data_IF_666869029628
#
_entry.id   IF_666869029628
#
_cell.length_a   1.000
_cell.length_b   1.000
_cell.length_c   1.000
_cell.angle_alpha   90.00
_cell.angle_beta   90.00
_cell.angle_gamma   90.00
#
_symmetry.space_group_name_H-M   'P 1'
#
loop_
_entity.id
_entity.type
_entity.pdbx_description
1 polymer ?
#
# COMPACT_ATOMS: atom_id res chain seq x y z
N UNK A 1 -7.30 3.41 -8.44
CA UNK A 1 -6.49 3.56 -9.76
C UNK A 1 -7.07 3.79 -10.68
N UNK A 2 -6.88 5.14 -11.26
CA UNK A 2 -7.87 6.17 -12.32
C UNK A 2 -7.18 4.90 -13.87
N UNK A 3 -8.20 4.67 -14.21
CA UNK A 3 -7.81 3.41 -15.28
C UNK A 3 -7.12 4.16 -16.73
N UNK A 4 -8.02 5.32 -16.60
CA UNK A 4 -7.54 6.05 -17.95
C UNK A 4 -6.17 7.33 -17.99
N UNK A 5 -5.80 7.02 -16.85
CA UNK A 5 -4.66 7.67 -16.69
C UNK A 5 -2.93 6.81 -16.79
N UNK A 6 -2.05 7.22 -17.06
CA UNK A 6 -0.62 6.26 -17.15
C UNK A 6 -0.55 5.92 -15.67
N UNK A 7 0.63 5.16 -15.32
CA UNK A 7 0.68 4.73 -14.22
C UNK A 7 1.71 6.11 -13.17
N UNK A 8 2.36 6.78 -14.10
CA UNK A 8 2.65 7.91 -13.84
C UNK A 8 1.72 9.05 -13.22
N UNK A 9 0.90 9.39 -14.17
CA UNK A 9 -0.49 10.24 -13.62
C UNK A 9 -0.81 9.87 -12.65
N UNK A 10 -1.18 7.98 -12.41
CA UNK A 10 -2.04 7.76 -10.70
C UNK A 10 -0.93 8.07 -9.59
N UNK A 11 0.53 7.90 -9.89
CA UNK A 11 0.93 8.35 -8.69
C UNK A 11 1.22 10.07 -8.75
N UNK A 12 1.40 10.84 -9.43
CA UNK A 12 1.62 12.38 -9.76
C UNK A 12 0.29 13.07 -8.77
N UNK A 13 -1.23 12.79 -9.26
CA UNK A 13 -2.43 12.57 -8.52
C UNK A 13 -2.70 12.43 -6.89
N UNK A 14 -2.08 11.49 -6.62
CA UNK A 14 -1.80 11.02 -5.34
C UNK A 14 -1.35 12.00 -3.88
N UNK A 15 -0.21 13.07 -4.87
CA UNK A 15 0.78 13.67 -3.93
C UNK A 15 -0.22 15.26 -3.68
N UNK A 16 0.29 15.47 -2.28
CA UNK A 16 -0.83 15.96 -1.51
C UNK A 16 -0.26 17.74 -2.31
N UNK A 17 -1.94 18.32 -2.09
CA UNK A 17 -2.02 19.91 -2.25
C UNK A 17 -0.40 20.30 -3.34
N UNK A 18 -1.66 20.45 -4.62
CA UNK A 18 -1.09 20.59 -6.03
C UNK A 18 -0.87 22.42 -5.82
N UNK A 19 -0.13 22.68 -5.89
CA UNK A 19 -0.01 24.78 -5.53
C UNK A 19 -0.83 25.24 -7.16
N UNK A 20 -1.72 25.86 -7.13
CA UNK A 20 -2.71 26.08 -8.27
C UNK A 20 -4.09 25.95 -7.88
N UNK A 21 -4.51 25.18 -7.34
CA UNK A 21 -6.23 24.72 -6.78
C UNK A 21 -6.65 26.40 -6.33
N UNK A 22 -5.88 27.50 -5.74
CA UNK A 22 -6.46 28.68 -5.56
C UNK A 22 -6.71 29.18 -6.81
N UNK A 23 -7.42 29.91 -7.78
CA UNK A 23 -7.80 30.68 -8.68
C UNK A 23 -6.92 31.67 -8.65
N UNK A 24 -6.36 32.23 -7.59
CA UNK A 24 -5.83 33.28 -7.18
C UNK A 24 -4.37 32.77 -7.86
N UNK A 25 -3.61 31.94 -7.00
CA UNK A 25 -2.62 31.43 -6.76
C UNK A 25 -2.28 30.77 -8.78
N UNK A 26 -2.73 30.30 -9.49
CA UNK A 26 -2.80 30.34 -10.60
C UNK A 26 -1.95 31.33 -11.84
N UNK A 27 -2.91 32.87 -11.31
CA UNK A 27 -2.29 34.13 -11.98
C UNK A 27 -1.15 34.72 -11.67
N UNK A 28 -0.25 34.32 -10.99
CA UNK A 28 0.40 34.62 -10.30
C UNK A 28 2.13 33.67 -10.43
N UNK A 29 1.32 32.44 -9.81
CA UNK A 29 2.84 31.17 -9.21
C UNK A 29 2.84 30.16 -10.63
N UNK A 30 3.49 31.42 -11.75
CA UNK A 30 3.51 30.27 -12.70
C UNK A 30 5.32 29.44 -12.76
N UNK A 31 6.25 29.81 -12.28
CA UNK A 31 7.22 29.60 -11.77
C UNK A 31 7.28 28.54 -10.61
N UNK A 32 6.46 28.91 -9.36
CA UNK A 32 6.62 28.18 -8.41
C UNK A 32 5.44 26.57 -8.85
N UNK A 33 4.63 27.09 -9.43
CA UNK A 33 3.86 25.46 -9.85
C UNK A 33 4.62 24.82 -10.86
N UNK A 34 5.34 25.65 -11.79
CA UNK A 34 6.03 24.26 -13.17
C UNK A 34 7.14 23.42 -12.34
N UNK A 35 7.88 24.51 -10.63
CA UNK A 35 8.54 23.91 -10.14
C UNK A 35 8.11 22.42 -9.15
N UNK A 36 7.03 23.01 -8.53
CA UNK A 36 6.26 21.86 -7.89
C UNK A 36 6.03 20.71 -8.76
N UNK A 37 5.00 21.13 -9.88
CA UNK A 37 4.91 20.33 -10.91
C UNK A 37 6.20 19.05 -11.54
N UNK A 38 7.35 19.56 -11.40
CA UNK A 38 8.35 19.10 -11.91
C UNK A 38 9.00 18.06 -10.57
N UNK A 39 8.76 18.82 -9.43
CA UNK A 39 9.42 17.86 -8.07
C UNK A 39 8.03 16.56 -7.70
N UNK A 40 6.72 17.00 -7.96
CA UNK A 40 5.99 15.64 -7.93
C UNK A 40 5.85 14.82 -9.28
N UNK A 41 6.48 14.95 -10.18
CA UNK A 41 6.96 14.11 -11.41
C UNK A 41 8.44 13.62 -10.82
N UNK A 42 9.45 13.82 -10.71
CA UNK A 42 10.34 13.12 -10.60
C UNK A 42 10.11 12.50 -9.02
N UNK A 43 9.62 12.77 -8.04
CA UNK A 43 8.59 11.34 -7.18
C UNK A 43 8.49 10.42 -7.21
N UNK A 44 6.99 10.84 -8.49
CA UNK A 44 6.14 9.79 -9.21
C UNK A 44 7.86 8.94 -9.99
N UNK A 45 8.08 9.21 -10.45
CA UNK A 45 9.19 8.37 -11.52
C UNK A 45 9.97 7.41 -10.52
N UNK A 46 10.88 8.34 -9.40
CA UNK A 46 11.69 7.70 -8.50
C UNK A 46 10.67 6.03 -7.71
N UNK A 47 9.47 6.83 -7.40
CA UNK A 47 8.25 5.58 -6.82
C UNK A 47 7.82 4.47 -8.06
N UNK A 48 7.86 4.73 -9.00
CA UNK A 48 7.76 4.01 -10.19
C UNK A 48 9.16 3.19 -9.95
N UNK A 49 10.24 3.65 -10.07
CA UNK A 49 11.61 2.79 -9.47
C UNK A 49 11.52 1.83 -8.55
N UNK A 50 11.24 2.60 -7.48
CA UNK A 50 11.16 1.47 -6.55
C UNK A 50 10.35 0.55 -6.56
N UNK A 51 9.31 0.75 -7.29
CA UNK A 51 7.88 -0.57 -7.06
C UNK A 51 8.33 -1.11 -8.46
N UNK A 52 9.07 -1.00 -9.52
CA UNK A 52 9.75 -2.02 -10.44
C UNK A 52 8.90 -1.49 -11.61
N UNK A 53 8.16 -0.47 -11.49
CA UNK A 53 7.09 -0.53 -12.47
C UNK A 53 7.52 0.62 -14.08
N UNK A 54 8.70 1.21 -13.76
CA UNK A 54 9.43 1.71 -14.46
C UNK A 54 9.16 2.04 -16.24
N UNK A 55 8.91 0.81 -16.27
CA UNK A 55 8.58 -0.09 -17.68
C UNK A 55 7.48 0.06 -18.09
N UNK A 56 6.59 0.29 -17.42
CA UNK A 56 5.01 0.81 -17.86
C UNK A 56 4.24 1.83 -17.18
N UNK A 57 5.28 2.63 -16.73
CA UNK A 57 5.17 4.36 -16.43
C UNK A 57 4.22 4.90 -17.11
N UNK A 58 4.30 4.97 -18.66
CA UNK A 58 3.47 5.20 -19.70
C UNK A 58 2.15 4.62 -20.17
N UNK A 59 1.99 3.70 -19.55
CA UNK A 59 0.68 2.61 -19.67
C UNK A 59 -0.47 3.06 -19.31
N UNK A 60 -1.65 3.18 -19.65
CA UNK A 60 -2.98 3.50 -18.88
C UNK A 60 -2.99 2.29 -17.67
N UNK A 61 -3.02 2.74 -16.64
CA UNK A 61 -3.26 1.51 -15.78
C UNK A 61 -4.71 0.44 -15.59
N UNK A 62 -5.52 1.12 -16.81
CA UNK A 62 -6.57 0.34 -17.01
C UNK A 62 -5.76 -1.14 -17.65
N UNK A 63 -4.79 -1.21 -18.04
CA UNK A 63 -3.79 -2.05 -18.85
C UNK A 63 -2.86 -2.68 -18.24
N UNK A 64 -2.64 -2.33 -17.11
CA UNK A 64 -1.70 -3.00 -16.17
C UNK A 64 -1.88 -4.37 -15.71
N UNK A 65 -1.46 -5.67 -15.59
CA UNK A 65 -2.06 -6.42 -14.69
C UNK A 65 -2.23 -6.23 -13.06
N UNK A 66 -2.53 -7.45 -12.70
CA UNK A 66 -3.67 -6.89 -11.38
C UNK A 66 -2.58 -6.88 -10.24
N UNK A 67 -1.30 -7.42 -10.27
CA UNK A 67 -0.06 -7.28 -9.34
C UNK A 67 0.39 -5.72 -9.71
N UNK A 68 0.77 -5.36 -10.93
CA UNK A 68 1.24 -4.28 -11.17
C UNK A 68 -0.01 -3.12 -10.72
N UNK A 69 -0.94 -3.20 -11.00
CA UNK A 69 -1.76 -2.00 -10.41
C UNK A 69 -2.04 -2.47 -8.98
N UNK A 70 -1.91 -3.47 -7.80
CA UNK A 70 -1.45 -3.60 -6.86
C UNK A 70 -0.28 -3.03 -6.18
N UNK A 71 0.60 -2.88 -6.69
CA UNK A 71 2.01 -2.10 -6.37
C UNK A 71 1.72 -0.43 -6.73
N UNK A 72 1.26 -0.26 -7.76
CA UNK A 72 0.77 0.67 -8.26
C UNK A 72 0.04 1.79 -6.75
N UNK A 73 -0.92 0.89 -6.17
CA UNK A 73 -2.13 1.30 -5.36
C UNK A 73 -1.13 1.64 -3.68
N UNK A 74 0.02 0.93 -3.68
CA UNK A 74 1.17 0.83 -2.56
C UNK A 74 2.07 2.34 -2.76
N UNK A 75 2.08 2.71 -4.09
CA UNK A 75 3.10 3.77 -4.79
C UNK A 75 2.52 4.63 -4.11
N UNK A 76 0.69 5.01 -4.33
CA UNK A 76 -0.10 6.04 -4.00
C UNK A 76 0.09 6.21 -2.84
N UNK A 77 0.51 5.93 -1.59
CA UNK A 77 0.71 6.01 -0.24
C UNK A 77 1.71 6.59 -0.15
N UNK A 78 2.92 6.34 -0.96
CA UNK A 78 4.56 6.70 -1.09
C UNK A 78 4.20 7.95 -1.27
N UNK A 79 3.23 8.64 -2.38
CA UNK A 79 2.96 9.87 -2.82
C UNK A 79 2.92 11.13 -1.72
N UNK A 80 1.61 10.50 -0.50
CA UNK A 80 1.72 11.04 0.44
C UNK A 80 2.84 11.47 1.76
N UNK A 81 2.64 12.65 2.18
CA UNK A 81 3.69 12.73 3.44
C UNK A 81 3.05 11.94 4.79
N UNK A 82 2.02 11.05 4.39
CA UNK A 82 1.47 10.02 5.56
C UNK A 82 2.33 9.18 5.90
N UNK A 83 2.84 8.81 6.71
CA UNK A 83 3.56 7.75 8.21
C UNK A 83 2.81 6.55 8.27
N UNK A 84 1.54 6.50 8.59
CA UNK A 84 0.43 6.02 8.83
C UNK A 84 -0.18 4.87 7.43
N UNK A 85 -0.55 3.74 7.41
CA UNK A 85 -0.70 3.24 5.87
C UNK A 85 -1.48 2.42 6.09
N UNK A 86 -2.87 1.95 5.99
CA UNK A 86 -4.04 1.15 6.05
C UNK A 86 -3.95 0.21 5.24
N UNK A 87 -3.45 -1.09 5.39
CA UNK A 87 -3.89 -1.79 4.10
C UNK A 87 -5.10 -2.95 4.10
N UNK A 88 -5.87 -3.20 3.27
CA UNK A 88 -6.74 -3.98 3.30
C UNK A 88 -6.71 -4.92 2.34
N UNK A 89 -6.67 -6.41 2.48
CA UNK A 89 -6.15 -7.52 1.92
C UNK A 89 -5.02 -7.00 0.73
N UNK A 90 -4.14 -6.82 1.16
CA UNK A 90 -3.19 -6.56 0.27
C UNK A 90 -2.47 -7.68 -0.84
N UNK A 91 -2.79 -8.89 -0.41
CA UNK A 91 -2.51 -10.07 -0.82
C UNK A 91 -3.33 -10.56 -2.16
N UNK A 92 -4.60 -9.77 -1.70
CA UNK A 92 -5.91 -10.56 -2.30
C UNK A 92 -6.12 -10.60 -3.93
N UNK A 93 -5.84 -11.79 -4.62
CA UNK A 93 -6.00 -12.12 -5.84
C UNK A 93 -4.41 -11.92 -6.81
N UNK A 94 -3.33 -11.96 -5.74
CA UNK A 94 -2.00 -11.82 -6.23
C UNK A 94 -1.24 -13.44 -6.05
N UNK A 95 -0.52 -13.72 -7.03
CA UNK A 95 0.18 -14.64 -7.02
C UNK A 95 1.51 -14.75 -5.78
N UNK A 96 1.84 -15.94 -5.30
CA UNK A 96 2.73 -15.61 -4.47
C UNK A 96 3.90 -15.59 -4.95
N UNK A 97 4.35 -15.28 -6.22
CA UNK A 97 5.86 -14.21 -6.47
C UNK A 97 5.70 -12.76 -6.19
N UNK A 98 4.87 -12.34 -6.46
CA UNK A 98 4.58 -10.79 -6.50
C UNK A 98 3.86 -10.48 -4.85
N UNK A 99 3.24 -11.32 -3.94
CA UNK A 99 2.93 -11.36 -2.88
C UNK A 99 4.20 -11.26 -2.10
N UNK A 100 5.38 -11.94 -1.97
CA UNK A 100 6.77 -11.89 -1.62
C UNK A 100 7.26 -10.58 -1.99
N UNK A 101 7.26 -10.25 -3.21
CA UNK A 101 7.12 -8.55 -3.52
C UNK A 101 6.50 -7.35 -2.62
N UNK A 102 5.08 -7.63 -2.36
CA UNK A 102 4.84 -6.87 -1.77
C UNK A 102 5.37 -6.73 -0.30
N UNK A 103 5.19 -7.80 0.30
CA UNK A 103 6.17 -7.86 1.43
C UNK A 103 7.66 -7.03 1.48
N UNK A 104 8.08 -7.22 0.86
CA UNK A 104 9.69 -6.99 0.84
C UNK A 104 9.30 -5.73 0.95
N UNK A 105 8.80 -5.01 -0.25
CA UNK A 105 8.56 -3.39 -0.45
C UNK A 105 7.74 -2.98 1.27
N UNK A 106 6.83 -3.43 1.65
CA UNK A 106 6.65 -3.48 3.30
C UNK A 106 8.04 -3.15 4.19
N UNK A 107 8.17 -4.21 4.22
CA UNK A 107 9.52 -3.87 5.21
C UNK A 107 9.87 -3.08 4.88
N UNK A 108 10.86 -2.87 3.68
CA UNK A 108 11.78 -1.62 3.41
C UNK A 108 11.43 -0.37 3.42
N UNK A 109 9.61 -0.18 2.98
CA UNK A 109 9.48 1.15 3.54
C UNK A 109 8.85 1.65 5.28
N UNK A 110 8.55 0.02 5.94
CA UNK A 110 9.11 0.51 7.36
C UNK A 110 10.27 1.16 8.09
N UNK A 111 11.39 -0.09 7.98
CA UNK A 111 12.42 -0.29 7.96
C UNK A 111 13.31 0.72 7.59
N UNK A 112 13.69 1.81 6.43
CA UNK A 112 13.82 2.43 5.82
C UNK A 112 13.80 3.80 5.56
N UNK A 113 12.24 3.83 5.36
CA UNK A 113 11.82 5.18 5.65
C UNK A 113 10.26 5.14 6.81
N UNK A 114 10.59 4.50 7.69
CA UNK A 114 9.80 4.67 8.91
C UNK A 114 7.94 5.06 8.87
N UNK A 115 7.63 3.68 7.85
CA UNK A 115 6.09 3.89 7.58
C UNK A 115 5.41 3.04 9.05
N UNK A 116 4.77 2.57 9.22
CA UNK A 116 3.79 2.20 10.02
C UNK A 116 2.60 1.54 9.15
N UNK A 117 2.49 0.12 9.38
CA UNK A 117 1.19 -0.45 8.74
C UNK A 117 0.88 -1.07 9.64
N UNK A 118 -1.04 -0.90 8.77
CA UNK A 118 -1.65 -2.28 9.43
C UNK A 118 -2.55 -2.35 8.44
N UNK A 119 -2.41 -3.90 8.91
CA UNK A 119 -2.61 -4.70 7.50
C UNK A 119 -3.46 -5.38 7.70
N UNK A 120 -4.84 -6.28 7.27
CA UNK A 120 -5.77 -6.87 7.43
C UNK A 120 -5.56 -7.78 6.44
N UNK A 121 -5.37 -8.97 6.99
CA UNK A 121 -4.79 -10.01 5.82
C UNK A 121 -5.13 -11.56 6.82
N UNK A 122 -6.05 -12.29 6.15
CA UNK A 122 -5.82 -13.60 6.15
C UNK A 122 -4.83 -14.61 5.75
N UNK A 123 -4.09 -14.41 5.25
CA UNK A 123 -2.23 -15.17 5.14
C UNK A 123 -1.77 -15.18 5.77
N UNK A 124 -1.73 -16.05 7.17
CA UNK A 124 -0.99 -16.09 8.26
C UNK A 124 0.22 -15.96 8.31
N UNK A 125 1.42 -16.50 7.02
CA UNK A 125 2.59 -16.23 6.80
C UNK A 125 2.91 -14.86 6.39
N UNK A 126 2.38 -14.34 5.88
CA UNK A 126 2.27 -12.77 5.55
C UNK A 126 2.38 -12.11 6.73
N UNK A 127 1.22 -12.58 7.70
CA UNK A 127 1.06 -11.74 9.26
C UNK A 127 2.53 -11.65 10.14
N UNK A 128 3.09 -13.45 9.46
CA UNK A 128 3.87 -13.90 10.68
C UNK A 128 5.04 -12.72 10.67
N UNK A 129 5.03 -12.84 8.95
CA UNK A 129 6.60 -12.22 8.32
C UNK A 129 6.24 -10.61 8.97
N UNK A 130 5.13 -9.56 8.52
CA UNK A 130 5.68 -8.29 8.89
C UNK A 130 4.73 -7.98 10.04
N UNK A 131 4.26 -8.05 10.71
CA UNK A 131 3.57 -7.94 11.83
C UNK A 131 3.81 -8.36 13.23
N UNK A 132 5.01 -7.14 13.90
CA UNK A 132 5.19 -7.34 15.54
C UNK A 132 4.27 -8.04 16.44
N UNK A 133 2.79 -7.02 15.87
CA UNK A 133 1.76 -7.46 16.75
C UNK A 133 0.41 -7.77 16.33
N UNK A 134 -0.30 -8.35 16.08
CA UNK A 134 -1.53 -8.90 15.71
C UNK A 134 -2.77 -8.86 16.38
N UNK A 135 -3.75 -8.85 16.16
CA UNK A 135 -5.14 -8.30 16.84
C UNK A 135 -5.66 -9.34 16.02
N UNK A 136 -6.48 -10.21 16.57
CA UNK A 136 -7.46 -10.91 16.11
C UNK A 136 -8.99 -10.85 16.10
N UNK A 137 -9.40 -10.39 15.32
CA UNK A 137 -11.19 -10.06 15.09
C UNK A 137 -11.81 -11.81 15.18
N UNK A 138 -13.23 -11.91 16.03
CA UNK A 138 -14.03 -12.66 15.98
C UNK A 138 -14.96 -11.95 16.06
N UNK A 139 -16.41 -12.54 15.57
CA UNK A 139 -17.90 -11.53 15.83
C UNK A 139 -18.03 -10.47 16.25
N UNK A 140 -17.68 -9.58 15.51
CA UNK A 140 -17.22 -8.41 15.99
C UNK A 140 -16.52 -7.80 17.12
N UNK A 141 -15.62 -8.49 17.28
CA UNK A 141 -14.85 -7.75 18.90
C UNK A 141 -13.62 -8.63 18.90
N UNK A 142 -12.85 -8.04 19.33
CA UNK A 142 -12.00 -8.30 19.70
C UNK A 142 -11.58 -9.90 20.88
N UNK A 143 -11.29 -10.60 19.96
CA UNK A 143 -10.77 -11.97 20.72
C UNK A 143 -9.29 -12.14 21.33
N UNK A 144 -8.46 -11.67 20.54
CA UNK A 144 -6.90 -11.58 21.63
C UNK A 144 -6.15 -10.46 20.70
N UNK A 145 -5.10 -9.82 21.58
CA UNK A 145 -3.82 -9.32 20.85
C UNK A 145 -3.02 -10.02 21.56
N UNK A 146 -1.33 -10.12 20.89
CA UNK A 146 -0.12 -10.44 21.10
C UNK A 146 0.50 -10.62 19.88
N UNK A 147 1.88 -11.77 19.91
CA UNK A 147 2.23 -11.84 18.77
C UNK A 147 1.87 -13.16 17.95
N UNK A 148 2.53 -13.51 17.12
CA UNK A 148 1.80 -14.53 15.49
C UNK A 148 2.08 -15.55 16.66
N UNK A 149 3.47 -16.19 17.55
CA UNK A 149 2.93 -17.28 18.02
C UNK A 149 1.93 -17.54 19.29
N UNK A 150 1.89 -16.24 19.69
CA UNK A 150 0.75 -16.33 20.99
C UNK A 150 -0.47 -16.90 20.05
N UNK A 151 -0.72 -15.79 19.16
CA UNK A 151 -2.20 -15.81 18.43
C UNK A 151 -2.46 -17.38 18.02
N UNK A 152 -1.15 -18.63 17.27
CA UNK A 152 -1.38 -19.36 16.61
C UNK A 152 -1.58 -20.47 17.94
N UNK A 153 -1.11 -20.43 18.92
CA UNK A 153 -1.40 -21.48 20.44
C UNK A 153 -2.59 -21.05 21.24
N UNK A 154 -3.34 -19.78 21.05
CA UNK A 154 -4.49 -19.55 21.03
C UNK A 154 -5.74 -20.42 21.27
N UNK A 155 -6.14 -21.18 22.34
CA UNK A 155 -7.15 -22.08 21.62
C UNK A 155 -8.76 -21.56 20.72
N UNK A 156 -8.82 -20.35 21.63
CA UNK A 156 -10.16 -19.45 21.18
C UNK A 156 -10.09 -19.47 19.57
N UNK A 157 -8.63 -19.22 19.50
CA UNK A 157 -8.46 -18.58 18.03
C UNK A 157 -8.33 -19.73 17.27
N UNK A 158 -7.43 -20.78 17.39
CA UNK A 158 -8.24 -22.39 17.04
C UNK A 158 -9.41 -22.28 16.37
N UNK A 159 -9.96 -22.51 17.56
CA UNK A 159 -12.27 -23.06 17.33
C UNK A 159 -12.60 -21.82 16.59
N UNK A 160 -12.36 -20.69 16.58
CA UNK A 160 -12.80 -19.59 15.62
C UNK A 160 -12.34 -19.57 14.27
N UNK A 161 -11.31 -20.25 13.83
CA UNK A 161 -10.45 -19.78 12.59
C UNK A 161 -10.81 -21.51 12.31
N UNK A 162 -10.73 -22.49 12.78
CA UNK A 162 -10.32 -23.61 11.98
C UNK A 162 -11.39 -24.88 12.88
N UNK A 163 -12.16 -24.33 13.85
CA UNK A 163 -12.85 -25.55 14.63
C UNK A 163 -14.18 -25.63 14.15
N UNK A 164 -14.39 -25.14 12.47
CA UNK A 164 -15.85 -25.06 11.97
C UNK A 164 -15.51 -26.23 11.13
N UNK A 165 -14.48 -26.82 11.15
CA UNK A 165 -14.51 -28.30 9.92
C UNK A 165 -14.29 -29.64 10.42
N UNK A 166 -14.87 -29.92 11.94
CA UNK A 166 -15.06 -31.31 12.71
C UNK A 166 -16.32 -31.39 13.02
N UNK A 167 -17.67 -30.97 12.22
CA UNK A 167 -19.00 -31.63 12.01
C UNK A 167 -19.64 -32.19 10.95
#
# INVERSE_FOLDING_TARGET
>A
EYARMTALENLAVAAPTQTGESIWSSWFAGRSVKRREAEVIELARETLDFLGLTHVGHELAGNLSGGQKKLLEIGRTMMNESKVVLLDEPGAGVNPTLMRKVAEMIEQLNEERGYTFCIIEHDMDMIARLCGKVVVLAEGAVLMEGTMDEVRNDERVIDAYFGGEVA
#
